data_IF_297309636268
#
_entry.id   IF_297309636268
#
_cell.length_a   1.000
_cell.length_b   1.000
_cell.length_c   1.000
_cell.angle_alpha   90.00
_cell.angle_beta   90.00
_cell.angle_gamma   90.00
#
_symmetry.space_group_name_H-M   'P 1'
#
loop_
_entity.id
_entity.type
_entity.pdbx_description
1 polymer ?
#
# COMPACT_ATOMS: atom_id res chain seq x y z
N UNK A 1 40.74 -45.24 14.98
CA UNK A 1 40.07 -43.96 15.90
C UNK A 1 40.36 -42.68 15.71
N UNK A 2 39.47 -42.02 14.70
CA UNK A 2 39.58 -40.93 14.41
C UNK A 2 39.32 -39.60 15.36
N UNK A 3 40.33 -38.77 15.52
CA UNK A 3 39.93 -38.01 16.42
C UNK A 3 40.24 -36.39 15.67
N UNK A 4 39.28 -35.74 15.38
CA UNK A 4 38.55 -34.42 15.13
C UNK A 4 39.25 -33.21 16.19
N UNK A 5 39.75 -32.60 15.86
CA UNK A 5 40.37 -31.15 16.78
C UNK A 5 40.01 -29.84 15.77
N UNK A 6 39.12 -29.56 16.49
CA UNK A 6 38.37 -28.11 16.17
C UNK A 6 39.48 -27.56 16.28
N UNK A 7 39.53 -26.39 15.53
CA UNK A 7 40.38 -25.02 15.66
C UNK A 7 39.29 -24.04 15.99
N UNK A 8 39.04 -23.77 17.01
CA UNK A 8 38.34 -21.95 17.20
C UNK A 8 39.35 -21.02 16.84
N UNK A 9 38.39 -20.58 15.71
CA UNK A 9 38.77 -19.19 14.84
C UNK A 9 38.68 -18.06 16.15
N UNK A 10 39.39 -17.87 16.49
CA UNK A 10 39.80 -16.31 17.66
C UNK A 10 39.11 -15.33 16.37
N UNK A 11 38.23 -14.75 17.01
CA UNK A 11 37.69 -13.37 16.38
C UNK A 11 38.47 -12.31 17.25
N UNK A 12 39.09 -11.98 16.20
CA UNK A 12 40.17 -10.56 16.29
C UNK A 12 39.10 -9.15 17.27
N UNK A 13 39.49 -8.95 18.12
CA UNK A 13 39.32 -7.84 18.64
C UNK A 13 39.22 -6.58 18.19
N UNK A 14 37.81 -5.88 17.97
CA UNK A 14 37.57 -4.68 17.02
C UNK A 14 38.61 -3.41 16.85
N UNK A 15 38.51 -2.36 15.97
CA UNK A 15 39.80 -1.16 16.20
C UNK A 15 39.20 -0.50 17.49
N UNK A 16 39.76 -0.08 18.21
CA UNK A 16 39.75 0.93 19.24
C UNK A 16 39.41 2.67 18.51
N UNK A 17 38.65 2.91 18.77
CA UNK A 17 38.16 4.34 18.15
C UNK A 17 39.17 5.28 19.04
N UNK A 18 39.99 6.19 18.39
CA UNK A 18 40.50 7.11 18.82
C UNK A 18 40.00 8.03 19.87
N UNK A 19 40.48 8.45 21.01
CA UNK A 19 39.90 9.58 21.54
C UNK A 19 38.85 10.90 20.94
N UNK A 20 37.94 10.72 20.63
CA UNK A 20 37.60 11.79 19.68
C UNK A 20 37.11 12.81 20.41
N UNK A 21 37.14 14.15 19.98
CA UNK A 21 36.95 15.60 20.86
C UNK A 21 35.47 15.52 20.82
N UNK A 22 35.11 15.85 22.10
CA UNK A 22 33.20 15.78 22.53
C UNK A 22 32.88 16.72 21.78
N UNK A 23 31.49 16.62 21.13
CA UNK A 23 30.57 17.45 19.90
C UNK A 23 30.15 18.18 21.07
N UNK A 24 30.28 19.55 21.19
CA UNK A 24 29.28 20.64 21.90
C UNK A 24 28.35 21.08 20.68
N UNK A 25 26.82 20.90 20.75
CA UNK A 25 25.96 21.89 19.83
C UNK A 25 25.38 22.58 20.72
N UNK A 26 25.28 23.88 20.70
CA UNK A 26 24.42 25.32 20.51
C UNK A 26 22.72 25.45 20.00
N UNK A 27 22.45 25.85 20.36
CA UNK A 27 20.50 25.90 19.96
C UNK A 27 21.05 26.89 18.90
N UNK A 28 19.88 26.92 18.31
CA UNK A 28 20.11 28.24 16.94
C UNK A 28 18.71 29.40 17.15
N UNK A 29 17.62 28.52 17.80
CA UNK A 29 16.44 28.77 17.72
C UNK A 29 15.38 27.95 18.67
N UNK A 30 14.46 28.07 18.87
CA UNK A 30 12.93 27.50 19.74
C UNK A 30 11.88 27.31 18.45
N UNK A 31 11.07 26.37 19.14
CA UNK A 31 10.35 26.19 18.64
C UNK A 31 9.36 26.71 19.65
N UNK A 32 7.77 27.08 18.79
CA UNK A 32 6.77 28.29 19.68
C UNK A 32 5.33 27.33 18.76
N UNK A 33 4.15 26.79 19.81
CA UNK A 33 3.15 26.13 19.39
C UNK A 33 2.49 25.79 20.42
N UNK A 34 1.31 25.60 20.21
CA UNK A 34 0.25 24.94 21.51
C UNK A 34 0.74 23.68 22.03
N UNK A 35 1.42 22.83 21.71
CA UNK A 35 1.68 21.53 22.03
C UNK A 35 2.87 21.92 22.99
N UNK A 36 2.70 21.65 24.34
CA UNK A 36 3.03 21.66 25.40
C UNK A 36 4.12 20.19 26.13
N UNK A 37 3.58 19.55 25.59
CA UNK A 37 3.53 18.26 26.07
C UNK A 37 3.28 16.89 24.79
N UNK A 38 4.14 15.84 24.63
CA UNK A 38 3.79 14.38 24.02
C UNK A 38 2.55 13.70 24.44
N UNK A 39 2.10 13.99 25.56
CA UNK A 39 0.78 13.34 26.20
C UNK A 39 -0.08 13.27 25.50
N UNK A 40 -0.49 12.52 24.49
CA UNK A 40 -1.53 12.17 23.33
C UNK A 40 -0.99 12.26 22.15
N UNK A 41 -2.18 12.04 21.30
CA UNK A 41 -1.99 11.50 20.13
C UNK A 41 -1.82 13.04 19.37
N UNK A 42 -1.49 13.62 18.96
CA UNK A 42 -0.78 14.48 17.77
C UNK A 42 -0.56 14.55 16.17
N UNK A 43 -1.42 14.74 15.21
CA UNK A 43 -1.34 14.67 14.23
C UNK A 43 -0.41 15.90 13.83
N UNK A 44 0.32 15.70 13.45
CA UNK A 44 1.44 16.53 13.36
C UNK A 44 1.64 16.81 12.38
N UNK A 45 1.10 16.25 10.77
CA UNK A 45 1.30 16.64 9.75
C UNK A 45 0.54 18.46 9.12
N UNK A 46 -0.35 18.13 10.28
CA UNK A 46 -1.22 19.63 10.35
C UNK A 46 -0.85 20.62 11.10
N UNK A 47 0.37 20.49 11.82
CA UNK A 47 0.56 21.07 13.08
C UNK A 47 1.43 22.34 12.19
N UNK A 48 0.76 23.65 12.75
CA UNK A 48 1.35 25.07 12.67
C UNK A 48 2.27 25.35 13.67
N UNK A 49 3.68 24.99 13.44
CA UNK A 49 4.70 25.92 14.70
C UNK A 49 5.97 26.88 13.92
N UNK A 50 5.92 28.01 15.05
CA UNK A 50 6.85 28.76 14.82
C UNK A 50 8.00 28.05 14.73
N UNK A 51 9.10 28.67 14.30
CA UNK A 51 10.74 28.42 14.75
C UNK A 51 11.53 29.49 14.48
N UNK A 52 11.52 30.11 15.87
CA UNK A 52 12.00 31.52 15.84
C UNK A 52 13.88 31.38 16.01
N UNK A 53 14.14 31.78 15.15
CA UNK A 53 15.74 31.73 15.08
C UNK A 53 16.19 32.92 16.46
N UNK A 54 17.18 32.70 16.80
CA UNK A 54 18.02 33.73 17.71
C UNK A 54 18.37 34.82 16.69
N UNK A 55 17.97 36.13 17.45
CA UNK A 55 17.77 37.26 16.28
C UNK A 55 19.41 37.52 15.58
N UNK A 56 20.19 37.58 16.29
CA UNK A 56 21.75 37.82 15.70
C UNK A 56 21.96 36.63 13.90
N UNK A 57 20.94 35.87 14.12
CA UNK A 57 21.38 34.58 13.02
C UNK A 57 19.91 35.24 12.04
N UNK A 58 19.39 36.17 11.85
CA UNK A 58 18.36 36.52 11.65
C UNK A 58 18.30 36.53 9.95
N UNK A 59 19.86 37.05 9.25
CA UNK A 59 20.49 37.33 8.43
C UNK A 59 20.98 35.81 7.66
N UNK A 60 21.06 35.20 8.35
CA UNK A 60 21.14 33.86 7.62
C UNK A 60 20.24 32.99 6.94
N UNK A 61 19.05 33.28 7.53
CA UNK A 61 17.84 32.74 6.86
C UNK A 61 17.78 33.53 5.53
N UNK A 62 18.45 34.40 4.69
CA UNK A 62 18.39 35.28 3.79
C UNK A 62 18.38 34.21 2.16
N UNK A 63 16.80 34.52 1.67
CA UNK A 63 16.59 33.85 0.57
C UNK A 63 16.02 32.21 1.09
N UNK A 64 15.65 31.42 1.73
CA UNK A 64 15.46 30.54 2.49
C UNK A 64 13.60 30.10 2.14
N UNK A 65 13.10 31.55 1.65
CA UNK A 65 11.29 31.84 0.95
C UNK A 65 11.37 31.19 -0.23
N UNK A 66 12.76 31.01 -0.63
CA UNK A 66 12.88 30.35 -2.21
C UNK A 66 12.75 28.65 -1.85
N UNK A 67 12.53 28.25 -1.49
CA UNK A 67 12.29 26.83 -1.28
C UNK A 67 10.77 26.88 0.15
N UNK A 68 10.09 25.34 -0.77
CA UNK A 68 8.92 25.39 -0.28
C UNK A 68 9.21 24.64 1.10
N UNK A 69 9.72 23.77 1.35
CA UNK A 69 10.27 22.62 2.56
C UNK A 69 11.53 22.86 3.06
N UNK A 70 11.91 22.69 4.22
CA UNK A 70 12.80 22.63 5.15
C UNK A 70 13.11 21.39 6.28
N UNK A 71 13.84 20.83 5.83
CA UNK A 71 14.40 20.01 6.89
C UNK A 71 15.31 20.81 8.58
N UNK A 72 14.78 20.44 9.51
CA UNK A 72 14.84 21.17 10.75
C UNK A 72 15.13 19.70 11.72
N UNK A 73 16.29 20.14 12.01
CA UNK A 73 17.27 19.44 13.02
C UNK A 73 16.95 20.12 14.65
N UNK A 74 16.44 19.20 15.31
CA UNK A 74 16.18 19.67 16.63
C UNK A 74 16.32 18.82 17.80
N UNK A 75 16.87 18.97 19.06
CA UNK A 75 17.02 18.46 20.61
C UNK A 75 15.82 18.43 20.70
N UNK A 76 15.41 16.60 21.15
CA UNK A 76 14.20 16.66 22.25
C UNK A 76 14.89 16.46 23.47
N UNK A 77 14.42 18.17 23.94
CA UNK A 77 14.84 18.33 25.39
C UNK A 77 14.37 17.70 26.77
N UNK A 78 13.11 17.15 26.22
CA UNK A 78 12.12 16.38 27.41
C UNK A 78 12.73 14.79 27.56
N UNK A 79 13.87 14.75 26.63
CA UNK A 79 14.15 13.12 26.69
C UNK A 79 15.26 13.28 27.93
N UNK A 80 14.51 11.77 28.82
CA UNK A 80 15.51 11.90 30.38
C UNK A 80 16.74 11.12 29.80
N UNK A 81 17.98 11.84 30.86
CA UNK A 81 19.03 11.34 30.28
C UNK A 81 19.96 10.18 30.37
N UNK A 82 18.75 9.16 31.83
CA UNK A 82 18.75 7.89 32.68
C UNK A 82 18.32 7.53 30.89
N UNK A 83 17.29 7.28 30.27
CA UNK A 83 16.46 6.41 29.75
C UNK A 83 17.29 6.60 28.05
N UNK A 84 18.03 7.39 27.79
CA UNK A 84 19.06 7.38 26.76
C UNK A 84 19.97 6.47 26.57
N UNK A 85 20.20 6.07 27.64
CA UNK A 85 21.72 4.59 28.37
C UNK A 85 20.83 3.18 27.22
N UNK A 86 19.49 3.30 27.38
CA UNK A 86 18.98 2.26 26.87
C UNK A 86 19.39 1.64 25.08
N UNK A 87 19.87 0.74 25.00
CA UNK A 87 20.24 0.43 23.78
C UNK A 87 19.04 -0.17 22.83
N UNK A 88 18.23 -0.94 23.36
CA UNK A 88 17.08 -1.54 22.98
C UNK A 88 15.70 -0.53 23.57
N UNK A 89 14.60 -0.76 22.85
CA UNK A 89 13.73 -0.21 22.94
C UNK A 89 12.71 -1.13 23.05
N UNK A 90 11.22 -1.39 23.71
CA UNK A 90 10.00 -1.91 22.96
C UNK A 90 9.13 -0.73 23.24
N UNK A 91 8.19 -0.60 22.05
CA UNK A 91 7.34 0.16 21.99
C UNK A 91 5.97 -0.05 22.74
N UNK A 92 6.48 1.33 23.58
CA UNK A 92 5.14 1.38 24.85
C UNK A 92 3.81 0.95 24.00
N UNK A 93 3.01 0.08 24.71
CA UNK A 93 1.41 -0.24 23.70
C UNK A 93 2.33 -0.83 22.52
N UNK A 94 3.14 -1.63 22.55
CA UNK A 94 3.25 -2.68 21.31
C UNK A 94 3.92 -4.28 21.55
N UNK A 95 3.18 -5.05 22.98
CA UNK A 95 3.79 -6.08 23.26
C UNK A 95 4.44 -7.31 21.84
N UNK A 96 3.37 -6.76 20.82
CA UNK A 96 3.61 -7.55 19.66
C UNK A 96 4.90 -7.44 18.64
N UNK A 97 5.71 -6.24 19.10
CA UNK A 97 6.45 -5.51 18.21
C UNK A 97 8.09 -5.96 18.62
N UNK A 98 8.92 -6.86 18.34
CA UNK A 98 10.45 -7.30 18.83
C UNK A 98 11.01 -6.02 19.88
N UNK A 99 11.41 -6.16 20.65
CA UNK A 99 12.74 -4.84 21.19
C UNK A 99 13.87 -4.51 20.16
N UNK A 100 13.62 -3.37 19.67
CA UNK A 100 14.58 -2.86 18.32
C UNK A 100 15.73 -1.82 19.11
N UNK A 101 16.71 -1.70 18.80
CA UNK A 101 18.08 -0.84 18.68
C UNK A 101 17.35 0.89 18.35
N UNK A 102 17.77 0.90 19.56
CA UNK A 102 16.97 2.38 19.36
C UNK A 102 17.35 3.68 18.17
N UNK A 103 18.41 3.15 17.45
CA UNK A 103 19.32 3.27 16.35
C UNK A 103 18.43 2.98 15.21
N UNK A 104 18.14 2.18 15.06
CA UNK A 104 17.15 1.52 14.01
C UNK A 104 15.22 2.13 14.15
N UNK A 105 15.11 3.03 15.70
CA UNK A 105 13.92 3.58 15.25
C UNK A 105 13.77 5.37 15.20
N UNK A 106 12.85 5.79 15.70
CA UNK A 106 13.05 7.26 15.56
C UNK A 106 12.46 7.68 17.17
N UNK A 107 12.52 7.25 17.96
CA UNK A 107 12.25 7.19 19.06
C UNK A 107 13.18 8.27 20.28
N UNK A 108 12.88 9.38 21.04
CA UNK A 108 13.56 10.32 21.94
C UNK A 108 14.43 9.66 22.25
N UNK A 109 14.60 8.49 23.38
CA UNK A 109 15.57 8.11 24.10
C UNK A 109 16.22 7.22 23.28
N UNK A 110 17.42 8.05 22.84
CA UNK A 110 18.68 7.62 22.05
C UNK A 110 20.02 8.06 22.71
N UNK A 111 21.22 7.94 22.92
CA UNK A 111 22.53 8.76 22.99
C UNK A 111 22.56 10.22 22.77
N UNK A 112 22.01 10.41 21.46
CA UNK A 112 21.88 12.22 21.39
C UNK A 112 20.58 11.97 20.86
N UNK A 113 19.98 12.96 21.44
CA UNK A 113 18.65 12.61 21.24
C UNK A 113 18.17 14.21 20.21
N UNK A 114 18.41 13.41 18.56
CA UNK A 114 18.41 14.53 17.80
C UNK A 114 17.05 13.99 16.86
N UNK A 115 16.05 15.07 16.98
CA UNK A 115 15.41 14.86 15.57
C UNK A 115 15.64 15.56 14.46
N UNK A 116 14.96 14.84 13.21
CA UNK A 116 15.09 15.05 11.81
C UNK A 116 13.41 15.50 11.22
N UNK A 117 13.12 16.61 10.97
CA UNK A 117 11.88 16.45 10.16
C UNK A 117 11.89 17.61 8.96
N UNK A 118 10.86 16.49 8.04
CA UNK A 118 10.71 18.22 6.85
C UNK A 118 9.65 18.53 7.32
N UNK A 119 9.54 20.09 7.32
CA UNK A 119 8.39 20.52 7.03
C UNK A 119 8.08 21.46 5.87
N UNK A 120 7.12 22.02 5.43
CA UNK A 120 6.02 22.80 4.53
C UNK A 120 7.22 24.18 5.26
N UNK A 121 7.47 24.92 4.29
CA UNK A 121 7.82 26.51 5.05
C UNK A 121 6.13 27.19 4.36
N UNK A 122 5.53 28.01 5.50
CA UNK A 122 4.53 28.65 4.92
C UNK A 122 5.02 30.19 4.73
N UNK A 123 5.70 30.50 5.32
CA UNK A 123 6.16 32.03 5.54
C UNK A 123 7.47 32.11 6.45
N UNK A 124 8.22 33.12 5.95
CA UNK A 124 9.30 34.02 7.16
C UNK A 124 8.81 35.27 7.38
N UNK A 125 9.11 35.52 8.58
CA UNK A 125 9.44 37.37 9.03
C UNK A 125 10.38 37.39 10.18
N UNK A 126 11.66 37.86 9.20
CA UNK A 126 12.26 38.08 10.17
C UNK A 126 13.44 37.30 10.34
N UNK A 127 12.94 36.86 12.12
CA UNK A 127 13.90 35.72 12.19
C UNK A 127 12.96 34.44 12.59
N UNK A 128 11.49 34.70 12.38
CA UNK A 128 10.80 33.74 12.69
C UNK A 128 10.21 32.94 11.61
N UNK A 129 10.28 31.80 11.40
CA UNK A 129 9.40 31.18 10.05
C UNK A 129 8.44 30.00 11.08
N UNK A 130 6.98 30.55 9.96
CA UNK A 130 6.22 29.69 10.12
C UNK A 130 6.29 28.61 9.31
N UNK A 131 6.00 27.43 9.58
CA UNK A 131 5.92 26.01 9.02
C UNK A 131 4.76 25.15 9.42
N UNK A 132 4.52 24.30 8.69
CA UNK A 132 3.82 22.83 8.98
C UNK A 132 4.42 21.82 8.85
N UNK A 133 4.06 20.73 9.50
CA UNK A 133 4.40 19.92 9.78
C UNK A 133 5.47 19.11 10.73
N UNK A 134 5.67 19.84 11.67
CA UNK A 134 7.01 19.97 12.73
C UNK A 134 6.45 19.00 13.49
N UNK A 135 7.15 18.07 13.94
CA UNK A 135 7.10 16.57 14.90
C UNK A 135 7.59 17.51 16.62
N UNK A 136 7.82 18.67 16.57
CA UNK A 136 8.30 18.90 17.74
C UNK A 136 7.28 19.82 18.75
N UNK A 137 7.69 19.79 20.50
CA UNK A 137 6.75 20.33 21.22
C UNK A 137 6.92 21.64 21.45
N UNK A 138 6.66 22.61 22.20
CA UNK A 138 6.43 23.93 22.12
C UNK A 138 7.88 24.15 23.42
N UNK A 139 9.10 25.03 22.57
CA UNK A 139 10.06 25.20 23.42
C UNK A 139 11.21 24.36 22.93
N UNK A 140 10.99 23.59 21.90
CA UNK A 140 12.05 22.51 21.67
C UNK A 140 13.18 23.41 20.84
N UNK A 141 14.62 22.99 21.12
CA UNK A 141 15.89 23.35 20.97
C UNK A 141 16.04 23.50 19.53
N UNK A 142 15.78 24.20 18.38
CA UNK A 142 16.49 24.01 16.92
C UNK A 142 18.02 24.02 17.20
N UNK A 143 18.02 23.03 16.19
CA UNK A 143 20.26 23.01 15.98
C UNK A 143 20.58 23.22 15.00
N UNK A 144 19.47 22.93 13.66
CA UNK A 144 19.82 23.34 12.25
C UNK A 144 18.68 23.60 11.28
N UNK A 145 18.71 24.40 10.19
CA UNK A 145 17.96 24.16 9.58
C UNK A 145 18.51 24.25 8.07
N UNK A 146 17.88 23.18 7.19
CA UNK A 146 18.40 23.15 5.89
C UNK A 146 17.73 23.07 4.52
N UNK A 147 17.45 23.92 3.55
CA UNK A 147 16.45 23.60 2.51
C UNK A 147 16.14 22.27 1.94
N UNK A 148 15.28 21.52 1.89
CA UNK A 148 14.98 20.77 0.89
C UNK A 148 14.65 21.00 -0.57
N UNK A 149 16.08 20.49 -1.28
CA UNK A 149 16.03 20.70 -2.73
C UNK A 149 15.28 20.25 -3.84
N UNK A 150 14.77 18.63 -3.07
CA UNK A 150 13.99 17.65 -4.12
C UNK A 150 15.67 16.93 -4.92
N UNK A 151 16.57 17.25 -4.42
CA UNK A 151 17.67 16.25 -5.56
C UNK A 151 17.60 15.04 -5.27
N UNK A 152 17.71 14.15 -6.15
CA UNK A 152 17.76 12.66 -5.99
C UNK A 152 18.71 12.44 -4.90
N UNK A 153 19.31 12.35 -4.23
CA UNK A 153 20.20 12.49 -3.21
C UNK A 153 19.62 12.49 -1.83
N UNK A 154 18.36 13.40 -1.86
CA UNK A 154 17.28 13.85 -0.76
C UNK A 154 16.35 12.73 -0.94
N UNK A 155 15.94 11.77 -1.93
CA UNK A 155 14.76 11.08 -1.75
C UNK A 155 15.56 9.51 -2.34
N UNK A 156 15.12 8.72 -1.68
CA UNK A 156 15.16 7.65 -1.98
C UNK A 156 14.36 6.74 -2.09
N UNK A 157 13.85 6.26 -3.50
CA UNK A 157 13.42 5.94 -4.58
C UNK A 157 13.52 4.27 -4.52
N UNK A 158 14.22 3.34 -3.88
CA UNK A 158 14.28 2.27 -3.88
C UNK A 158 14.34 1.73 -2.41
N UNK A 159 13.77 2.55 -1.63
CA UNK A 159 13.92 2.41 0.12
C UNK A 159 13.00 1.04 0.57
N UNK A 160 14.12 0.24 1.63
CA UNK A 160 13.28 -0.44 2.59
C UNK A 160 12.98 -0.33 3.57
N UNK A 161 11.92 0.33 3.88
CA UNK A 161 11.49 0.47 5.99
C UNK A 161 11.05 -0.82 6.38
N UNK A 162 10.81 -0.72 7.44
CA UNK A 162 10.28 -1.79 8.05
C UNK A 162 8.69 -1.59 8.44
N UNK A 163 7.94 -2.33 8.62
CA UNK A 163 6.53 -2.38 8.36
C UNK A 163 6.28 -1.28 9.59
N UNK A 164 6.51 -1.46 10.54
CA UNK A 164 6.03 -0.34 12.21
C UNK A 164 6.52 0.96 11.98
N UNK A 165 7.66 1.49 10.89
CA UNK A 165 8.35 2.68 10.31
C UNK A 165 6.91 2.97 9.62
N UNK A 166 6.05 2.45 8.75
CA UNK A 166 5.77 3.45 8.13
C UNK A 166 3.78 3.15 8.26
N UNK A 167 4.03 2.32 10.05
CA UNK A 167 2.48 2.77 10.57
C UNK A 167 2.51 4.18 11.11
N UNK A 168 0.99 4.95 10.90
CA UNK A 168 1.17 6.13 11.04
C UNK A 168 0.73 6.06 12.54
N UNK A 169 1.04 7.49 12.86
CA UNK A 169 0.26 7.62 14.63
C UNK A 169 -0.94 7.07 15.07
N UNK A 170 -1.62 6.73 14.07
CA UNK A 170 -3.35 6.25 14.61
C UNK A 170 -3.40 4.73 14.31
N UNK A 171 -2.80 4.24 13.89
CA UNK A 171 -2.47 2.33 14.24
C UNK A 171 -2.03 2.67 15.29
N UNK A 172 -0.94 3.75 15.68
CA UNK A 172 -0.20 3.35 17.56
C UNK A 172 -1.31 3.84 18.35
N UNK A 173 -2.12 4.80 18.48
CA UNK A 173 -2.86 4.68 19.88
C UNK A 173 -3.96 4.52 20.05
N UNK A 174 -4.59 3.88 18.59
CA UNK A 174 -6.41 2.98 18.89
C UNK A 174 -6.24 1.83 19.76
N UNK A 175 -5.19 1.32 20.34
CA UNK A 175 -5.35 0.48 21.28
C UNK A 175 -6.06 -1.18 20.16
N UNK A 176 -5.25 -1.20 19.51
CA UNK A 176 -6.14 -2.47 18.39
C UNK A 176 -7.63 -2.61 17.99
N UNK A 177 -7.45 -1.33 17.71
CA UNK A 177 -9.16 -1.66 16.82
C UNK A 177 -8.57 -1.68 15.60
N UNK A 178 -8.33 -2.75 15.18
CA UNK A 178 -8.15 -4.02 13.75
C UNK A 178 -7.89 -3.09 12.57
N UNK A 179 -6.73 -2.58 12.13
CA UNK A 179 -6.54 -2.24 11.00
C UNK A 179 -6.81 -3.20 9.90
N UNK A 180 -7.29 -4.41 10.19
CA UNK A 180 -7.85 -5.40 9.44
C UNK A 180 -8.72 -6.07 8.28
N UNK A 181 -8.95 -4.65 8.12
CA UNK A 181 -10.77 -4.54 7.32
C UNK A 181 -10.05 -3.50 6.13
N UNK A 182 -10.18 -4.61 5.25
CA UNK A 182 -9.52 -3.55 3.78
C UNK A 182 -11.23 -3.29 2.94
N UNK A 183 -10.89 -2.15 2.79
CA UNK A 183 -12.08 -1.88 1.68
C UNK A 183 -12.06 -1.82 0.17
N UNK A 184 -13.11 -3.23 -0.14
CA UNK A 184 -13.18 -3.26 -1.44
C UNK A 184 -14.18 -2.46 -2.20
N UNK A 185 -13.22 -1.77 -3.45
CA UNK A 185 -14.09 -0.46 -3.99
C UNK A 185 -14.26 -0.58 -5.14
N UNK A 186 -15.59 -1.03 -5.22
CA UNK A 186 -16.70 -1.07 -6.91
C UNK A 186 -17.77 -0.84 -6.56
N UNK A 187 -18.45 -0.40 -7.70
CA UNK A 187 -20.06 -0.37 -7.64
C UNK A 187 -20.86 -1.53 -8.04
N UNK A 188 -20.33 -2.65 -8.91
CA UNK A 188 -19.95 -4.06 -8.73
C UNK A 188 -20.40 -5.05 -7.91
N UNK A 189 -21.51 -4.96 -7.06
CA UNK A 189 -21.52 -5.93 -5.72
C UNK A 189 -21.03 -7.16 -6.74
N UNK A 190 -21.17 -7.84 -7.75
CA UNK A 190 -20.68 -9.52 -7.60
C UNK A 190 -19.34 -9.33 -8.10
N UNK A 191 -18.40 -8.76 -8.00
CA UNK A 191 -16.98 -8.74 -7.80
C UNK A 191 -17.02 -8.81 -6.37
N UNK A 192 -17.45 -7.99 -5.33
CA UNK A 192 -17.09 -8.39 -4.17
C UNK A 192 -17.40 -9.29 -3.57
N UNK A 193 -18.80 -9.66 -4.04
CA UNK A 193 -19.20 -11.23 -2.91
C UNK A 193 -18.32 -12.72 -3.76
N UNK A 194 -18.34 -12.58 -5.05
CA UNK A 194 -17.42 -13.59 -5.87
C UNK A 194 -15.32 -13.59 -4.91
N UNK A 195 -15.02 -11.92 -4.97
CA UNK A 195 -13.75 -12.07 -3.80
C UNK A 195 -13.84 -12.37 -2.58
N UNK A 196 -14.78 -12.27 -1.99
CA UNK A 196 -15.29 -12.50 -0.61
C UNK A 196 -15.44 -14.15 -0.55
N UNK A 197 -16.12 -14.63 -1.30
CA UNK A 197 -15.89 -16.10 -1.54
C UNK A 197 -14.42 -16.90 -2.19
N UNK A 198 -14.08 -16.15 -2.66
CA UNK A 198 -12.41 -16.94 -3.32
C UNK A 198 -12.01 -16.81 -2.31
N UNK A 199 -11.86 -15.95 -1.45
CA UNK A 199 -10.66 -15.68 -0.33
C UNK A 199 -11.20 -16.97 0.91
N UNK A 200 -13.11 -17.05 1.20
CA UNK A 200 -13.06 -17.99 2.00
C UNK A 200 -12.34 -19.67 1.78
N UNK A 201 -13.12 -19.55 0.13
CA UNK A 201 -12.60 -20.76 -0.84
C UNK A 201 -11.28 -21.00 -0.70
N UNK A 202 -10.23 -20.08 -0.62
CA UNK A 202 -8.93 -20.77 -0.45
C UNK A 202 -7.92 -20.86 1.13
N UNK A 203 -9.06 -20.52 1.89
CA UNK A 203 -8.61 -20.71 3.31
C UNK A 203 -8.32 -19.50 3.89
N UNK A 204 -8.64 -18.56 3.11
CA UNK A 204 -8.03 -17.51 3.92
C UNK A 204 -9.53 -16.83 4.88
N UNK A 205 -8.78 -15.95 5.93
CA UNK A 205 -9.85 -14.74 6.52
C UNK A 205 -9.30 -13.38 6.64
N UNK A 206 -9.73 -12.66 5.74
CA UNK A 206 -9.91 -11.00 5.45
C UNK A 206 -10.50 -10.64 6.12
N UNK A 207 -10.70 -9.47 6.79
CA UNK A 207 -11.96 -8.47 7.32
C UNK A 207 -12.45 -7.22 5.74
N UNK A 208 -13.41 -7.23 5.43
CA UNK A 208 -13.65 -6.71 4.32
C UNK A 208 -14.95 -5.69 3.95
N UNK A 209 -14.97 -4.58 3.89
CA UNK A 209 -15.87 -3.52 3.83
C UNK A 209 -16.08 -3.45 2.28
N UNK A 210 -17.38 -3.55 1.71
CA UNK A 210 -17.91 -2.90 0.34
C UNK A 210 -18.07 -2.01 0.39
N UNK A 211 -17.54 -0.89 -0.32
CA UNK A 211 -17.64 0.50 -0.32
C UNK A 211 -17.58 0.76 -1.91
N UNK A 212 -19.19 1.37 -2.28
CA UNK A 212 -19.91 1.61 -3.27
C UNK A 212 -19.36 3.34 -3.80
N UNK A 213 -18.40 3.04 -4.98
CA UNK A 213 -17.89 4.23 -5.10
C UNK A 213 -17.54 4.17 -6.66
N UNK A 214 -17.97 5.10 -7.56
CA UNK A 214 -17.73 5.44 -8.85
C UNK A 214 -16.26 5.40 -8.85
N UNK A 215 -15.60 5.10 -9.76
CA UNK A 215 -14.25 5.31 -9.96
C UNK A 215 -14.00 5.26 -11.10
N UNK A 216 -12.93 5.94 -11.83
CA UNK A 216 -11.90 6.59 -12.89
C UNK A 216 -12.07 5.33 -14.00
N UNK A 217 -12.30 5.39 -14.99
CA UNK A 217 -12.07 4.35 -16.00
C UNK A 217 -11.26 5.07 -16.89
N UNK A 218 -9.97 5.16 -17.02
CA UNK A 218 -8.94 6.02 -17.76
C UNK A 218 -9.06 4.93 -19.39
N UNK A 219 -8.89 5.53 -20.40
CA UNK A 219 -8.62 4.36 -21.72
C UNK A 219 -7.14 4.27 -21.33
N UNK A 220 -6.77 3.27 -20.70
CA UNK A 220 -5.46 2.20 -20.71
C UNK A 220 -5.59 1.22 -20.51
N UNK A 221 -3.99 0.33 -20.14
CA UNK A 221 -3.74 -0.80 -19.91
C UNK A 221 -4.74 -1.42 -18.86
N UNK A 222 -4.80 -2.56 -18.59
CA UNK A 222 -5.30 -3.29 -17.36
C UNK A 222 -4.84 -2.84 -15.66
N UNK A 223 -3.12 -2.99 -15.76
CA UNK A 223 -2.31 -2.48 -14.88
C UNK A 223 -2.72 -1.08 -14.38
N UNK A 224 -2.55 -0.10 -15.31
CA UNK A 224 -2.99 1.28 -15.08
C UNK A 224 -3.98 1.73 -14.25
N UNK A 225 -5.29 1.13 -15.04
CA UNK A 225 -6.60 1.19 -14.72
C UNK A 225 -6.58 0.63 -13.45
N UNK A 226 -6.13 -0.45 -12.86
CA UNK A 226 -6.58 -0.95 -11.24
C UNK A 226 -5.31 -0.19 -10.42
N UNK A 227 -4.54 0.42 -10.94
CA UNK A 227 -3.56 1.64 -10.34
C UNK A 227 -4.04 2.69 -9.90
N UNK A 228 -4.60 3.36 -11.14
CA UNK A 228 -5.46 4.63 -11.04
C UNK A 228 -6.49 4.87 -10.18
N UNK A 229 -7.53 3.27 -10.48
CA UNK A 229 -8.46 3.01 -9.24
C UNK A 229 -8.23 3.34 -8.02
N UNK A 230 -6.73 2.52 -7.74
CA UNK A 230 -6.62 2.42 -6.40
C UNK A 230 -6.07 3.44 -5.38
N UNK A 231 -5.49 4.63 -6.29
CA UNK A 231 -4.76 6.02 -6.10
C UNK A 231 -6.02 6.38 -5.20
N UNK A 232 -6.97 6.78 -6.48
CA UNK A 232 -8.22 7.34 -6.76
C UNK A 232 -9.02 7.08 -5.64
N UNK A 233 -9.17 5.91 -4.95
CA UNK A 233 -10.12 5.34 -4.31
C UNK A 233 -9.47 5.59 -2.81
N UNK A 234 -7.97 5.22 -2.49
CA UNK A 234 -7.31 5.64 -1.30
C UNK A 234 -7.21 7.10 -0.99
N UNK A 235 -6.80 7.70 -2.13
CA UNK A 235 -7.18 9.34 -1.60
C UNK A 235 -8.47 9.98 -1.13
N UNK A 236 -9.28 9.27 -1.86
CA UNK A 236 -10.90 9.65 -1.17
C UNK A 236 -11.25 8.83 0.21
N UNK A 237 -10.92 7.54 0.80
CA UNK A 237 -10.85 6.56 1.93
C UNK A 237 -9.90 7.35 2.96
N UNK A 238 -8.91 7.39 2.64
CA UNK A 238 -7.89 7.12 3.49
C UNK A 238 -7.96 6.13 4.30
N UNK A 239 -7.97 5.07 3.83
CA UNK A 239 -8.21 3.06 4.12
C UNK A 239 -7.33 2.24 3.31
N UNK A 240 -7.01 1.59 3.99
CA UNK A 240 -6.31 0.44 3.41
C UNK A 240 -7.84 -0.26 2.20
N UNK A 241 -7.49 0.33 0.71
CA UNK A 241 -8.41 -0.03 -0.36
C UNK A 241 -7.17 -1.28 -1.09
N UNK A 242 -8.31 -2.16 -1.68
CA UNK A 242 -8.45 -2.83 -3.20
C UNK A 242 -9.70 -2.75 -3.82
N UNK A 243 -8.83 -2.48 -5.21
CA UNK A 243 -9.71 -2.63 -6.35
C UNK A 243 -9.90 -3.68 -7.42
N UNK A 244 -10.37 -4.04 -8.22
CA UNK A 244 -10.04 -5.32 -9.50
C UNK A 244 -10.64 -4.96 -10.77
N UNK A 245 -9.84 -4.87 -11.66
CA UNK A 245 -10.70 -4.79 -13.10
C UNK A 245 -10.36 -6.12 -13.88
N UNK A 246 -10.95 -6.15 -14.84
CA UNK A 246 -10.95 -7.37 -15.76
C UNK A 246 -11.31 -6.79 -17.56
N UNK A 247 -10.43 -7.42 -17.82
CA UNK A 247 -10.48 -7.96 -19.51
C UNK A 247 -10.85 -9.23 -20.06
N UNK A 248 -11.49 -8.98 -21.62
CA UNK A 248 -11.74 -10.38 -21.81
C UNK A 248 -10.70 -10.19 -23.58
N UNK A 249 -9.86 -11.28 -23.66
CA UNK A 249 -9.14 -10.89 -25.01
C UNK A 249 -9.28 -11.95 -25.98
N UNK A 250 -9.97 -11.78 -27.20
CA UNK A 250 -9.77 -12.67 -28.14
C UNK A 250 -8.46 -12.57 -28.68
N UNK A 251 -7.48 -13.76 -29.18
CA UNK A 251 -6.44 -13.85 -29.88
C UNK A 251 -6.67 -12.99 -31.53
N UNK A 252 -7.33 -13.72 -32.17
CA UNK A 252 -7.82 -13.93 -33.50
C UNK A 252 -8.04 -12.16 -34.10
N UNK A 253 -8.64 -11.84 -32.25
CA UNK A 253 -9.21 -9.72 -32.79
C UNK A 253 -8.10 -9.06 -32.22
N UNK A 254 -6.95 -9.60 -32.35
CA UNK A 254 -5.68 -8.39 -31.50
C UNK A 254 -6.03 -8.38 -30.29
N UNK A 255 -6.44 -9.15 -29.77
CA UNK A 255 -6.92 -9.06 -28.01
C UNK A 255 -8.15 -8.12 -28.04
N UNK A 256 -9.13 -7.82 -28.95
CA UNK A 256 -10.50 -7.21 -28.79
C UNK A 256 -11.42 -8.18 -28.14
N UNK A 257 -12.24 -7.45 -27.44
CA UNK A 257 -12.93 -6.72 -26.68
C UNK A 257 -11.87 -5.77 -25.33
N UNK A 258 -10.70 -6.45 -25.50
CA UNK A 258 -9.72 -6.14 -24.01
C UNK A 258 -10.69 -5.38 -22.38
N UNK A 259 -10.26 -4.44 -22.26
CA UNK A 259 -10.80 -4.02 -21.18
C UNK A 259 -12.00 -3.13 -21.45
N UNK A 260 -12.28 -2.88 -22.44
CA UNK A 260 -13.39 -2.44 -22.99
C UNK A 260 -14.83 -3.00 -23.25
N UNK A 261 -14.96 -4.60 -22.14
CA UNK A 261 -16.10 -5.04 -22.12
C UNK A 261 -17.52 -4.72 -21.85
N UNK A 262 -17.03 -3.65 -20.85
CA UNK A 262 -18.12 -2.59 -19.93
C UNK A 262 -18.84 -1.31 -21.18
N UNK A 263 -17.26 -1.01 -21.59
CA UNK A 263 -17.88 0.60 -22.18
C UNK A 263 -18.12 0.33 -23.79
N UNK A 264 -18.43 -0.70 -24.45
CA UNK A 264 -18.25 -1.11 -25.65
C UNK A 264 -19.60 -0.86 -26.58
N UNK A 265 -20.79 -1.05 -25.63
CA UNK A 265 -22.12 -1.32 -26.52
C UNK A 265 -23.22 -1.40 -25.53
N UNK A 266 -23.14 -0.65 -24.42
CA UNK A 266 -24.32 -0.09 -23.63
C UNK A 266 -25.32 -1.58 -22.89
N UNK A 267 -23.74 -2.67 -22.70
CA UNK A 267 -24.47 -3.45 -22.41
C UNK A 267 -25.46 -3.92 -21.31
N UNK A 268 -25.69 -2.64 -20.53
CA UNK A 268 -26.86 -2.26 -19.45
C UNK A 268 -28.63 -2.35 -20.15
N UNK A 269 -28.35 -2.11 -21.50
CA UNK A 269 -29.47 -2.40 -22.48
C UNK A 269 -29.65 -3.57 -23.39
N UNK A 270 -28.60 -4.00 -23.89
CA UNK A 270 -28.58 -5.07 -24.91
C UNK A 270 -27.40 -6.81 -24.81
N UNK A 271 -27.17 -7.03 -23.88
CA UNK A 271 -26.00 -7.89 -23.36
C UNK A 271 -26.27 -8.98 -24.83
N UNK A 272 -27.16 -9.40 -24.99
CA UNK A 272 -26.60 -10.96 -26.13
C UNK A 272 -26.57 -10.51 -27.37
N UNK A 273 -26.41 -8.79 -27.61
CA UNK A 273 -25.87 -8.67 -29.11
C UNK A 273 -24.82 -8.34 -28.92
N UNK A 274 -24.33 -8.39 -27.98
CA UNK A 274 -22.18 -8.53 -28.25
C UNK A 274 -21.79 -9.40 -28.32
N UNK A 275 -22.44 -10.65 -27.80
CA UNK A 275 -22.34 -12.18 -28.19
C UNK A 275 -22.69 -12.22 -29.31
N UNK A 276 -23.89 -12.09 -30.17
CA UNK A 276 -23.64 -12.01 -31.47
C UNK A 276 -23.08 -11.57 -32.07
N UNK A 277 -22.61 -10.10 -32.29
CA UNK A 277 -21.13 -9.75 -32.72
C UNK A 277 -20.19 -10.18 -32.43
N UNK A 278 -19.33 -10.88 -31.34
CA UNK A 278 -18.22 -11.37 -31.54
C UNK A 278 -18.48 -12.89 -32.02
N UNK A 279 -19.60 -13.56 -32.08
CA UNK A 279 -19.98 -14.89 -32.59
C UNK A 279 -19.72 -14.76 -33.88
N UNK A 280 -20.08 -13.72 -35.17
CA UNK A 280 -20.56 -13.59 -36.65
C UNK A 280 -18.71 -12.96 -36.57
N UNK A 281 -18.03 -12.17 -35.72
CA UNK A 281 -16.52 -11.86 -36.28
C UNK A 281 -15.75 -13.24 -35.90
N UNK A 282 -16.01 -14.32 -35.55
CA UNK A 282 -15.72 -15.44 -34.97
C UNK A 282 -15.87 -16.74 -36.31
N UNK A 283 -16.52 -16.17 -36.93
CA UNK A 283 -16.96 -17.43 -38.18
C UNK A 283 -15.53 -17.64 -38.73
N UNK A 284 -15.09 -18.97 -38.95
CA UNK A 284 -13.90 -19.40 -39.44
C UNK A 284 -12.51 -18.53 -38.76
N UNK A 285 -12.77 -17.82 -37.39
CA UNK A 285 -11.31 -18.12 -36.95
C UNK A 285 -11.34 -18.72 -36.04
N UNK A 286 -9.83 -18.80 -35.49
CA UNK A 286 -9.58 -19.85 -34.19
C UNK A 286 -9.74 -18.68 -33.26
N UNK A 287 -9.85 -19.65 -31.61
CA UNK A 287 -11.46 -19.24 -30.70
C UNK A 287 -10.76 -18.94 -29.28
N UNK A 288 -9.51 -19.29 -29.33
CA UNK A 288 -8.50 -18.89 -28.51
C UNK A 288 -8.54 -17.41 -27.77
N UNK A 289 -9.05 -17.15 -26.27
CA UNK A 289 -9.39 -16.47 -25.29
C UNK A 289 -9.07 -16.27 -24.01
N UNK A 290 -9.18 -15.18 -23.97
CA UNK A 290 -8.76 -15.30 -21.90
C UNK A 290 -9.61 -14.20 -21.19
N UNK A 291 -9.63 -14.56 -20.22
CA UNK A 291 -10.27 -13.77 -19.22
C UNK A 291 -8.93 -13.05 -18.07
N UNK A 292 -8.74 -12.20 -18.13
CA UNK A 292 -7.68 -11.24 -17.62
C UNK A 292 -8.11 -10.47 -16.49
N UNK A 293 -7.43 -10.70 -15.11
CA UNK A 293 -8.31 -9.80 -14.41
C UNK A 293 -6.77 -9.36 -13.26
N UNK A 294 -6.97 -7.93 -13.27
CA UNK A 294 -5.92 -7.43 -12.69
C UNK A 294 -6.16 -6.77 -11.33
N UNK A 295 -6.15 -6.77 -10.05
CA UNK A 295 -6.05 -6.62 -8.91
C UNK A 295 -4.81 -5.79 -8.35
N UNK A 296 -5.42 -4.43 -7.44
CA UNK A 296 -4.55 -4.06 -7.18
C UNK A 296 -4.93 -3.31 -5.51
N UNK A 297 -3.65 -3.40 -4.57
CA UNK A 297 -4.23 -3.17 -3.19
C UNK A 297 -3.27 -2.27 -2.83
N UNK A 298 -4.02 -1.33 -2.12
CA UNK A 298 -3.30 0.22 -1.71
C UNK A 298 -3.37 0.32 0.09
N UNK A 299 -2.52 1.05 0.89
CA UNK A 299 -2.75 1.19 2.11
C UNK A 299 -1.90 2.81 2.26
N UNK A 300 -0.98 3.20 1.15
CA UNK A 300 -0.16 4.03 1.60
C UNK A 300 0.96 3.87 2.19
N UNK A 301 1.01 2.64 2.43
CA UNK A 301 2.27 2.16 2.87
C UNK A 301 3.87 2.11 1.92
N UNK A 302 3.00 1.65 0.51
CA UNK A 302 4.41 1.75 -0.64
C UNK A 302 4.32 2.86 -1.48
N UNK A 303 5.00 3.05 -2.03
CA UNK A 303 4.89 4.24 -3.39
C UNK A 303 4.15 3.96 -4.41
N UNK A 304 3.15 2.75 -4.49
CA UNK A 304 2.00 2.60 -5.47
C UNK A 304 1.29 1.48 -4.90
N UNK A 305 0.43 1.49 -5.67
CA UNK A 305 -0.35 0.30 -5.30
C UNK A 305 0.25 -1.38 -5.61
N UNK A 306 0.24 -2.20 -4.61
CA UNK A 306 0.69 -3.32 -5.28
C UNK A 306 -0.42 -4.38 -6.06
N UNK A 307 -0.01 -4.90 -7.43
CA UNK A 307 -0.39 -5.15 -8.43
C UNK A 307 -0.53 -6.94 -8.31
N UNK A 308 -1.67 -7.38 -8.61
CA UNK A 308 -2.24 -9.04 -8.41
C UNK A 308 -2.65 -9.24 -9.79
N UNK A 309 -2.21 -10.20 -10.69
CA UNK A 309 -2.48 -10.30 -12.03
C UNK A 309 -2.93 -11.67 -12.04
N UNK A 310 -3.98 -12.09 -12.71
CA UNK A 310 -4.27 -13.59 -13.58
C UNK A 310 -4.86 -13.63 -14.59
N UNK A 311 -4.81 -14.88 -15.12
CA UNK A 311 -4.94 -15.32 -16.16
C UNK A 311 -6.24 -16.50 -16.74
N UNK A 312 -7.33 -16.11 -17.24
CA UNK A 312 -8.00 -17.73 -17.60
C UNK A 312 -7.92 -17.60 -18.85
N UNK A 313 -7.58 -18.75 -19.64
CA UNK A 313 -7.31 -19.00 -20.96
C UNK A 313 -8.24 -20.25 -21.47
N UNK A 314 -8.98 -20.53 -22.35
CA UNK A 314 -9.98 -20.76 -22.59
C UNK A 314 -9.92 -20.77 -24.31
N UNK A 315 -11.73 -21.25 -24.84
CA UNK A 315 -11.81 -20.93 -25.98
C UNK A 315 -13.73 -20.16 -25.78
N UNK A 316 -13.75 -19.51 -27.06
CA UNK A 316 -15.25 -19.43 -27.27
C UNK A 316 -15.77 -20.55 -27.76
N UNK A 317 -16.92 -20.78 -27.37
CA UNK A 317 -18.04 -21.42 -28.05
C UNK A 317 -18.67 -21.39 -29.00
N UNK A 318 -19.11 -21.81 -30.29
CA UNK A 318 -19.82 -21.34 -31.52
C UNK A 318 -21.22 -21.09 -30.93
N UNK A 319 -21.90 -20.71 -30.26
CA UNK A 319 -23.16 -20.62 -29.70
C UNK A 319 -23.20 -20.06 -28.32
N UNK A 320 -23.96 -19.29 -27.80
CA UNK A 320 -24.63 -19.21 -26.32
C UNK A 320 -24.88 -20.37 -25.84
N UNK A 321 -24.25 -20.70 -24.40
CA UNK A 321 -25.10 -21.89 -24.02
C UNK A 321 -24.70 -21.67 -22.54
N UNK A 322 -25.97 -22.55 -21.63
CA UNK A 322 -25.97 -22.44 -20.25
C UNK A 322 -27.31 -20.82 -19.88
N UNK A 323 -27.43 -20.76 -18.77
CA UNK A 323 -28.15 -19.77 -18.16
C UNK A 323 -27.00 -19.06 -17.27
N UNK A 324 -27.51 -17.49 -17.45
CA UNK A 324 -27.03 -16.55 -16.60
C UNK A 324 -28.48 -15.89 -15.86
N UNK A 325 -28.25 -16.36 -14.20
CA UNK A 325 -29.38 -16.22 -13.48
C UNK A 325 -29.51 -14.15 -12.90
N UNK A 326 -30.49 -13.84 -13.08
CA UNK A 326 -30.84 -12.32 -13.31
C UNK A 326 -30.48 -12.01 -11.14
N UNK A 327 -30.27 -10.56 -11.14
CA UNK A 327 -30.61 -10.42 -9.72
C UNK A 327 -29.85 -11.08 -8.77
N UNK A 328 -29.56 -10.23 -7.64
CA UNK A 328 -28.33 -10.98 -6.31
C UNK A 328 -27.72 -12.31 -6.48
N UNK A 329 -29.28 -13.03 -6.73
CA UNK A 329 -28.16 -14.87 -6.82
C UNK A 329 -27.49 -15.32 -8.18
N UNK A 330 -27.11 -14.03 -8.97
CA UNK A 330 -26.25 -14.48 -9.90
C UNK A 330 -25.05 -14.64 -9.42
N UNK A 331 -24.33 -15.51 -9.98
CA UNK A 331 -22.96 -15.61 -9.58
C UNK A 331 -22.12 -15.75 -10.69
N UNK A 332 -22.93 -14.53 -12.02
CA UNK A 332 -22.53 -14.50 -13.17
C UNK A 332 -21.98 -13.11 -12.75
N UNK A 333 -20.51 -12.67 -13.40
CA UNK A 333 -20.39 -10.89 -13.24
C UNK A 333 -20.01 -10.67 -15.07
N UNK A 334 -20.50 -11.36 -15.77
CA UNK A 334 -19.90 -11.28 -17.31
C UNK A 334 -21.02 -12.21 -18.06
N UNK A 335 -21.43 -11.44 -19.11
CA UNK A 335 -22.44 -12.17 -20.23
C UNK A 335 -21.94 -13.28 -20.81
N UNK A 336 -20.17 -13.03 -20.95
CA UNK A 336 -19.47 -13.63 -21.69
C UNK A 336 -19.53 -15.36 -21.21
N UNK A 337 -19.68 -15.20 -19.82
CA UNK A 337 -19.79 -16.92 -19.24
C UNK A 337 -20.46 -17.47 -20.42
N UNK A 338 -21.57 -17.14 -20.65
CA UNK A 338 -22.45 -18.43 -22.03
C UNK A 338 -21.16 -18.20 -22.75
N UNK A 339 -20.37 -18.18 -23.55
CA UNK A 339 -19.67 -18.37 -24.40
C UNK A 339 -18.29 -18.85 -24.51
N UNK A 340 -17.56 -18.43 -23.08
CA UNK A 340 -16.33 -18.41 -22.49
C UNK A 340 -16.23 -19.81 -22.21
N UNK A 341 -15.90 -20.98 -22.70
CA UNK A 341 -15.07 -22.55 -22.29
C UNK A 341 -13.56 -22.21 -21.92
N UNK A 342 -13.30 -22.53 -20.39
CA UNK A 342 -12.06 -22.38 -19.92
C UNK A 342 -11.31 -23.82 -20.44
N UNK A 343 -9.89 -23.58 -20.81
CA UNK A 343 -9.17 -24.29 -20.79
C UNK A 343 -9.07 -26.26 -19.95
N UNK A 344 -9.21 -26.94 -21.09
CA UNK A 344 -9.31 -28.07 -20.49
C UNK A 344 -10.59 -28.39 -19.77
N UNK A 345 -12.03 -27.79 -20.17
CA UNK A 345 -13.39 -27.61 -20.11
C UNK A 345 -13.89 -28.36 -20.95
N UNK A 346 -14.98 -28.71 -21.70
CA UNK A 346 -15.92 -28.93 -22.58
C UNK A 346 -17.16 -27.73 -22.71
N UNK A 347 -17.64 -27.39 -20.95
CA UNK A 347 -19.11 -26.47 -20.75
C UNK A 347 -18.11 -25.24 -20.81
N UNK A 348 -19.20 -24.45 -21.14
CA UNK A 348 -19.18 -23.05 -20.41
C UNK A 348 -19.00 -22.36 -19.14
N UNK A 349 -18.78 -21.60 -18.96
CA UNK A 349 -18.53 -21.27 -17.07
C UNK A 349 -20.22 -20.99 -17.26
N UNK A 350 -21.22 -20.26 -17.71
CA UNK A 350 -22.48 -20.51 -17.43
C UNK A 350 -23.30 -22.24 -17.21
N UNK A 351 -22.84 -22.82 -18.07
CA UNK A 351 -23.26 -24.54 -17.84
C UNK A 351 -22.92 -24.68 -16.90
N UNK A 352 -21.41 -24.70 -16.55
CA UNK A 352 -20.45 -25.23 -15.19
C UNK A 352 -21.43 -24.44 -13.88
N UNK A 353 -21.94 -23.32 -14.28
CA UNK A 353 -22.65 -22.48 -12.75
C UNK A 353 -23.86 -23.35 -12.64
N UNK A 354 -24.45 -23.65 -13.64
CA UNK A 354 -25.82 -24.18 -13.64
C UNK A 354 -26.05 -25.70 -13.30
N UNK A 355 -24.54 -26.75 -13.46
CA UNK A 355 -24.85 -27.80 -13.15
C UNK A 355 -23.75 -28.19 -11.97
N UNK A 356 -23.22 -27.01 -11.23
CA UNK A 356 -22.66 -27.21 -9.74
C UNK A 356 -21.27 -27.11 -9.97
N UNK A 357 -20.62 -27.57 -11.27
CA UNK A 357 -19.14 -27.68 -11.56
C UNK A 357 -18.32 -26.67 -11.28
N UNK A 358 -18.77 -25.62 -11.86
CA UNK A 358 -18.54 -24.45 -11.50
C UNK A 358 -17.15 -23.92 -10.44
N UNK A 359 -17.89 -24.79 -8.92
CA UNK A 359 -17.33 -24.86 -7.86
C UNK A 359 -15.69 -25.37 -7.63
N UNK A 360 -16.34 -26.90 -8.06
CA UNK A 360 -14.82 -27.77 -8.97
C UNK A 360 -13.50 -26.85 -9.39
N UNK A 361 -13.77 -26.09 -10.73
CA UNK A 361 -13.06 -25.48 -11.84
C UNK A 361 -12.61 -24.07 -10.75
N UNK A 362 -13.30 -23.35 -9.80
CA UNK A 362 -13.07 -22.00 -9.22
C UNK A 362 -11.97 -22.59 -8.23
N UNK A 363 -12.06 -23.76 -6.94
CA UNK A 363 -11.39 -24.32 -6.46
C UNK A 363 -10.03 -24.79 -6.99
N UNK A 364 -9.58 -25.25 -8.01
CA UNK A 364 -8.60 -26.09 -8.59
C UNK A 364 -7.67 -24.37 -9.10
N UNK A 365 -8.36 -23.37 -9.47
CA UNK A 365 -7.58 -22.42 -10.02
C UNK A 365 -7.30 -21.42 -8.50
N UNK A 366 -7.80 -21.60 -7.83
CA UNK A 366 -7.27 -20.82 -6.00
C UNK A 366 -6.41 -21.53 -6.14
N UNK A 367 -6.42 -23.07 -5.56
CA UNK A 367 -5.24 -23.77 -5.41
C UNK A 367 -4.05 -23.56 -6.18
N UNK A 368 -4.36 -23.33 -7.48
CA UNK A 368 -2.88 -23.62 -8.26
C UNK A 368 -2.00 -21.95 -8.68
N UNK A 369 -2.26 -20.75 -7.33
CA UNK A 369 -1.67 -19.65 -7.89
C UNK A 369 -2.11 -19.06 -9.23
N UNK A 370 -3.55 -19.21 -10.01
CA UNK A 370 -3.92 -18.57 -11.16
C UNK A 370 -4.57 -17.78 -11.06
N UNK A 371 -4.98 -17.55 -9.75
CA UNK A 371 -6.18 -16.84 -9.83
C UNK A 371 -5.59 -15.49 -8.62
N UNK A 372 -5.96 -14.34 -9.11
CA UNK A 372 -5.38 -12.71 -8.25
C UNK A 372 -5.70 -12.56 -7.15
N UNK A 373 -6.92 -13.11 -6.32
CA UNK A 373 -7.33 -12.90 -5.37
C UNK A 373 -6.29 -13.91 -4.46
N UNK A 374 -6.01 -15.33 -5.15
CA UNK A 374 -5.02 -16.48 -4.00
C UNK A 374 -3.70 -15.84 -3.79
N UNK A 375 -2.95 -14.79 -4.67
CA UNK A 375 -2.08 -14.26 -5.00
C UNK A 375 -1.80 -13.53 -3.64
N UNK A 376 -2.98 -12.27 -3.88
CA UNK A 376 -3.07 -11.01 -2.96
C UNK A 376 -3.40 -11.40 -1.53
N UNK A 377 -4.01 -12.52 -1.29
CA UNK A 377 -4.38 -13.39 0.02
C UNK A 377 -3.01 -13.90 0.94
N UNK A 378 -2.07 -14.93 -0.14
CA UNK A 378 -1.31 -15.34 0.51
C UNK A 378 0.05 -14.13 0.38
N UNK A 379 0.04 -13.23 0.04
CA UNK A 379 1.13 -11.81 0.15
C UNK A 379 0.71 -11.49 1.27
N UNK A 380 -0.72 -11.02 1.73
CA UNK A 380 -1.10 -10.05 2.46
C UNK A 380 -1.20 -10.74 3.71
N UNK A 381 -1.71 -12.16 4.14
CA UNK A 381 -1.34 -12.75 5.16
C UNK A 381 0.81 -13.15 5.46
N UNK A 382 1.03 -13.53 4.75
CA UNK A 382 2.57 -13.32 5.14
C UNK A 382 2.84 -12.11 5.57
N UNK A 383 2.79 -10.75 4.77
CA UNK A 383 3.02 -9.72 5.79
C UNK A 383 2.63 -9.45 7.53
N UNK A 384 1.52 -10.09 7.74
CA UNK A 384 1.23 -10.16 9.05
C UNK A 384 1.62 -11.14 10.24
N UNK A 385 2.23 -12.67 9.42
CA UNK A 385 3.10 -13.60 10.07
C UNK A 385 4.40 -13.23 9.77
N UNK A 386 5.15 -12.85 10.08
CA UNK A 386 6.54 -13.07 9.15
C UNK A 386 7.41 -14.37 9.69
N UNK A 387 6.77 -14.87 11.14
CA UNK A 387 7.81 -15.99 11.53
C UNK A 387 7.19 -17.46 11.15
N UNK A 388 6.39 -17.70 10.37
CA UNK A 388 6.12 -19.25 9.70
C UNK A 388 6.70 -19.67 8.53
N UNK A 389 7.92 -19.49 8.92
CA UNK A 389 9.19 -20.56 7.85
C UNK A 389 10.71 -20.49 8.79
#
# INVERSE_FOLDING_TARGET
MILFVIRTLTIKKGAQMKKKDDICLKPIGLVENSISDRRGFCDWEHVASRIVVKPELADALEGIERFSHLWIIFWMHKAPAELRKELKIHSIGFEKIPAMGVLATRFPFRPNPIGLTLVKLLRRSGNILEVEGLDAIDGTPILDIKPFTGHPREIAEDFKASFWANMSTREITSGGKDTNTIHFVTTNAGKFNTFVADLALAGYSIEMVHEKMDLPEPRSNIDQIAINKALFAHKKLRKPVIVIDAGFYIYALNGWPGVFVNEMLGWKSEPRAMIEKILRLMEGEPRECAFVNCLAYYDGTTAGPIIFESRAEGILAEAPRGKIKEGKESKSWSILDLIFIPEGETKTLAETKESGEYETWRRKRLKTKESCVAKFAEWFSKQKHPESF
#
